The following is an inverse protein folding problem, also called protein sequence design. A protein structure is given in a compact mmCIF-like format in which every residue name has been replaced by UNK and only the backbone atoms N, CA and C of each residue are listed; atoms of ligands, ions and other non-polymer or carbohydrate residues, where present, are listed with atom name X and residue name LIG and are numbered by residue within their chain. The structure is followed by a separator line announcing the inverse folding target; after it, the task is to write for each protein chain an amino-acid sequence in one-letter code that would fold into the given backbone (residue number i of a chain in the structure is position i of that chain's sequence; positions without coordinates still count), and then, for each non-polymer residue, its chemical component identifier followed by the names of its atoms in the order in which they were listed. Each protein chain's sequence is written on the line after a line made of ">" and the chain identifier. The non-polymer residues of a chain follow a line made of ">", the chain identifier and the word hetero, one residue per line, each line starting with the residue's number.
data_IF_487034747816
#
_entry.id   IF_487034747816
#
_cell.length_a   1.000
_cell.length_b   1.000
_cell.length_c   1.000
_cell.angle_alpha   90.00
_cell.angle_beta   90.00
_cell.angle_gamma   90.00
#
_symmetry.space_group_name_H-M   'P 1'
#
loop_
_entity.id
_entity.type
_entity.pdbx_description
1 polymer ?
#
# COMPACT_ATOMS: atom_id res chain seq x y z
N UNK A 1 8.67 43.98 26.39
CA UNK A 1 8.21 43.43 24.94
C UNK A 1 8.48 42.44 24.81
N UNK A 2 9.95 42.10 25.07
CA UNK A 2 10.60 40.69 24.16
C UNK A 2 9.61 39.27 24.96
N UNK A 3 9.50 39.01 25.99
CA UNK A 3 8.78 38.01 26.86
C UNK A 3 7.47 37.88 25.86
N UNK A 4 6.62 38.26 25.45
CA UNK A 4 5.39 38.14 24.43
C UNK A 4 6.18 38.05 23.36
N UNK A 5 6.72 38.12 22.36
CA UNK A 5 7.71 37.64 21.77
C UNK A 5 7.97 36.15 21.45
N UNK A 6 8.92 35.82 22.48
CA UNK A 6 8.90 34.19 22.32
C UNK A 6 8.27 33.66 23.21
N UNK A 7 6.65 33.92 23.79
CA UNK A 7 6.19 33.35 24.13
C UNK A 7 4.82 32.80 22.35
N UNK A 8 4.92 33.72 21.70
CA UNK A 8 4.43 33.34 20.35
C UNK A 8 5.22 32.77 19.62
N UNK A 9 6.57 33.03 19.53
CA UNK A 9 7.26 31.77 18.86
C UNK A 9 7.77 31.00 19.28
N UNK A 10 7.48 30.38 20.75
CA UNK A 10 6.98 28.96 21.34
C UNK A 10 5.75 28.27 20.83
N UNK A 11 5.18 28.92 20.75
CA UNK A 11 3.58 28.45 20.56
C UNK A 11 3.59 28.16 19.37
N UNK A 12 3.97 29.56 18.42
CA UNK A 12 3.69 28.88 16.90
C UNK A 12 4.97 27.49 16.74
N UNK A 13 5.97 27.42 17.48
CA UNK A 13 6.44 25.95 16.84
C UNK A 13 5.72 24.97 17.73
N UNK A 14 4.98 25.30 18.83
CA UNK A 14 4.63 24.56 19.63
C UNK A 14 3.16 23.76 18.25
N UNK A 15 2.48 24.42 17.87
CA UNK A 15 1.45 24.29 17.10
C UNK A 15 1.88 23.78 15.69
N UNK A 16 3.32 23.95 15.27
CA UNK A 16 3.78 23.38 14.16
C UNK A 16 3.99 22.05 14.48
N UNK A 17 4.73 21.67 15.31
CA UNK A 17 4.68 20.28 15.87
C UNK A 17 3.56 19.46 15.73
N UNK A 18 2.79 20.12 16.41
CA UNK A 18 1.24 19.10 16.05
C UNK A 18 0.42 18.72 15.01
N UNK A 19 0.69 19.65 13.56
CA UNK A 19 0.76 18.66 12.37
C UNK A 19 1.62 17.27 12.74
N UNK A 20 0.84 16.47 13.65
CA UNK A 20 1.51 15.35 13.53
C UNK A 20 0.84 14.31 11.95
N UNK A 21 1.29 13.77 11.45
CA UNK A 21 1.03 13.21 10.01
C UNK A 21 0.07 12.19 10.75
N UNK A 22 -1.56 12.44 11.00
CA UNK A 22 -2.36 11.38 11.24
C UNK A 22 -1.90 10.33 10.60
N UNK A 23 -1.22 9.46 11.57
CA UNK A 23 -0.70 7.65 10.99
C UNK A 23 -2.23 7.15 11.20
N UNK A 24 -3.17 7.20 10.23
CA UNK A 24 -4.32 6.49 9.83
C UNK A 24 -4.26 5.03 10.99
N UNK A 25 -4.83 4.84 11.69
CA UNK A 25 -4.50 3.75 12.46
C UNK A 25 -4.95 2.48 11.37
N UNK A 26 -4.73 1.82 11.79
CA UNK A 26 -5.03 0.60 10.28
C UNK A 26 -6.36 -0.17 11.29
N UNK A 27 -7.49 0.22 10.80
CA UNK A 27 -8.75 -0.56 10.90
C UNK A 27 -8.68 -2.31 10.79
N UNK A 28 -9.14 -2.68 11.68
CA UNK A 28 -9.67 -4.39 11.62
C UNK A 28 -10.21 -4.78 10.25
N UNK A 29 -9.40 -5.86 9.77
CA UNK A 29 -9.85 -6.32 8.21
C UNK A 29 -11.51 -6.53 8.38
N UNK A 30 -11.92 -5.96 6.54
CA UNK A 30 -13.77 -6.09 6.98
C UNK A 30 -14.22 -7.60 6.78
N UNK A 31 -13.24 -8.43 6.10
CA UNK A 31 -13.20 -9.76 5.98
C UNK A 31 -11.97 -10.41 7.29
N UNK A 32 -12.29 -11.61 7.90
CA UNK A 32 -11.73 -12.57 8.30
C UNK A 32 -10.30 -12.69 7.49
N UNK A 33 -9.31 -12.69 7.70
CA UNK A 33 -7.66 -13.38 6.61
C UNK A 33 -7.65 -12.50 5.90
N UNK A 34 -7.97 -11.71 5.10
CA UNK A 34 -8.13 -10.24 3.97
C UNK A 34 -7.69 -9.01 4.13
N UNK A 35 -6.24 -8.98 4.32
CA UNK A 35 -6.16 -7.66 5.11
C UNK A 35 -6.48 -6.47 4.46
N UNK A 36 -6.10 -6.70 3.00
CA UNK A 36 -6.15 -6.16 1.64
C UNK A 36 -6.44 -6.30 0.47
N UNK A 37 -8.39 -6.25 0.01
CA UNK A 37 -9.19 -6.84 -0.53
C UNK A 37 -9.00 -6.19 -2.17
N UNK A 38 -8.49 -6.72 -2.87
CA UNK A 38 -8.28 -5.63 -4.47
C UNK A 38 -9.91 -6.31 -5.23
N UNK A 39 -10.77 -4.92 -5.43
CA UNK A 39 -12.04 -5.47 -6.04
C UNK A 39 -11.77 -4.97 -7.48
N UNK A 40 -12.55 -5.48 -8.49
CA UNK A 40 -12.55 -5.68 -9.92
C UNK A 40 -13.94 -5.20 -10.50
N UNK A 41 -14.13 -4.09 -10.85
CA UNK A 41 -15.07 -3.71 -11.64
C UNK A 41 -15.15 -3.14 -12.79
N UNK A 42 -15.36 -3.50 -13.91
CA UNK A 42 -14.90 -2.84 -15.31
C UNK A 42 -13.69 -3.23 -16.22
N UNK A 43 -13.23 -3.22 -17.28
CA UNK A 43 -12.29 -3.64 -18.17
C UNK A 43 -11.21 -2.05 -18.09
N UNK A 44 -9.68 -2.45 -18.08
CA UNK A 44 -8.98 -1.07 -18.60
C UNK A 44 -8.33 -1.50 -19.93
N UNK A 45 -7.87 -0.49 -20.49
CA UNK A 45 -7.30 -0.82 -21.96
C UNK A 45 -6.65 0.90 -21.98
N UNK A 46 -5.62 1.15 -21.12
CA UNK A 46 -4.83 2.36 -21.18
C UNK A 46 -3.40 2.62 -20.46
N UNK A 47 -3.03 1.43 -19.83
CA UNK A 47 -1.80 1.09 -18.84
C UNK A 47 -1.00 0.61 -19.51
N UNK A 48 -0.65 1.22 -21.00
CA UNK A 48 0.66 0.69 -21.81
C UNK A 48 1.68 1.55 -22.29
N UNK A 49 0.75 2.95 -22.97
CA UNK A 49 1.26 3.73 -23.60
C UNK A 49 1.63 5.15 -22.88
N UNK A 50 0.83 4.80 -21.83
CA UNK A 50 1.21 6.24 -20.99
C UNK A 50 2.02 5.96 -19.32
N UNK A 51 1.95 4.86 -18.66
CA UNK A 51 2.61 4.19 -17.59
C UNK A 51 3.49 3.03 -17.77
N UNK A 52 4.85 3.98 -17.71
CA UNK A 52 5.94 2.80 -17.57
C UNK A 52 5.96 3.15 -15.63
N UNK A 53 5.03 3.67 -14.82
CA UNK A 53 4.96 4.42 -13.70
C UNK A 53 4.32 3.47 -13.03
N UNK A 54 5.23 2.89 -12.79
CA UNK A 54 5.20 2.48 -11.52
C UNK A 54 4.24 1.50 -10.18
N UNK A 55 4.07 0.44 -10.10
CA UNK A 55 2.68 -0.05 -9.20
C UNK A 55 3.59 -0.08 -7.75
N UNK A 56 4.27 -0.03 -7.89
CA UNK A 56 5.23 0.36 -6.29
C UNK A 56 4.48 1.98 -5.56
N UNK A 57 4.60 3.09 -6.68
CA UNK A 57 4.22 4.10 -5.80
C UNK A 57 2.70 4.16 -5.92
N UNK A 58 1.67 3.50 -6.31
CA UNK A 58 0.85 3.70 -6.51
C UNK A 58 -0.24 2.21 -5.39
N UNK A 59 -0.06 1.25 -5.97
CA UNK A 59 -0.64 0.28 -5.42
C UNK A 59 0.36 -0.63 -4.05
N UNK A 60 1.63 -0.68 -4.32
CA UNK A 60 2.33 -1.16 -3.06
C UNK A 60 2.29 0.31 -1.76
N UNK A 61 2.31 1.56 -2.16
CA UNK A 61 2.13 2.61 -1.32
C UNK A 61 0.95 2.68 -0.31
N UNK A 62 -0.40 2.40 -1.44
CA UNK A 62 -1.78 2.09 -0.92
C UNK A 62 -1.61 0.94 0.49
N UNK A 63 -1.06 -0.20 0.19
CA UNK A 63 -0.80 -1.21 0.64
C UNK A 63 0.21 -1.04 2.04
N UNK A 64 1.25 -0.42 1.79
CA UNK A 64 1.77 -0.15 3.13
C UNK A 64 1.66 1.03 3.83
N UNK A 65 0.60 1.62 3.55
CA UNK A 65 -0.01 2.63 4.47
C UNK A 65 -1.07 2.47 4.88
N UNK A 66 -1.29 0.80 4.92
CA UNK A 66 -2.31 0.12 5.94
C UNK A 66 -4.08 0.24 5.01
N UNK A 67 -3.98 0.81 4.00
CA UNK A 67 -5.46 0.63 3.32
C UNK A 67 -5.91 -0.75 3.08
N UNK A 68 -7.47 -1.04 3.40
CA UNK A 68 -7.94 -2.23 3.06
C UNK A 68 -8.25 -2.65 2.21
N UNK A 69 -7.58 -2.11 0.98
CA UNK A 69 -7.95 -2.50 -0.04
C UNK A 69 -7.94 -1.39 -1.50
N UNK A 70 -7.97 -1.65 -2.64
CA UNK A 70 -8.14 -1.10 -3.89
C UNK A 70 -9.04 -1.50 -4.56
N UNK A 71 -9.95 -0.61 -5.26
CA UNK A 71 -10.59 -0.78 -6.15
C UNK A 71 -10.33 -0.15 -7.67
N UNK A 72 -9.87 -1.17 -8.69
CA UNK A 72 -9.83 -0.73 -10.02
C UNK A 72 -11.15 -0.06 -10.76
N UNK A 73 -10.91 0.70 -11.23
CA UNK A 73 -12.25 1.54 -12.06
C UNK A 73 -11.69 1.31 -13.48
N UNK A 74 -13.17 1.03 -14.33
CA UNK A 74 -12.82 1.05 -16.05
C UNK A 74 -13.90 1.90 -16.71
N UNK A 75 -13.52 2.51 -18.31
CA UNK A 75 -14.59 2.45 -19.09
C UNK A 75 -15.32 1.73 -19.67
N UNK A 76 -16.44 1.49 -19.96
CA UNK A 76 -17.20 0.73 -20.32
C UNK A 76 -16.62 0.21 -21.95
N UNK A 77 -15.76 0.88 -22.52
CA UNK A 77 -15.53 1.03 -23.74
C UNK A 77 -14.76 -0.17 -24.00
N UNK A 78 -13.72 -0.47 -22.88
CA UNK A 78 -12.70 -1.96 -22.53
C UNK A 78 -13.34 -3.51 -22.81
N UNK A 79 -14.35 -2.71 -22.43
CA UNK A 79 -15.52 -3.87 -22.83
C UNK A 79 -16.28 -4.34 -23.96
N UNK A 80 -16.22 -3.09 -24.91
CA UNK A 80 -16.93 -3.11 -26.03
C UNK A 80 -16.83 -3.91 -27.08
N UNK A 81 -15.26 -5.06 -27.12
CA UNK A 81 -15.18 -5.50 -28.53
C UNK A 81 -13.96 -6.89 -27.27
N UNK A 82 -14.02 -8.17 -28.13
CA UNK A 82 -13.19 -9.12 -27.91
C UNK A 82 -11.99 -8.53 -27.78
N UNK A 83 -11.20 -7.69 -28.90
CA UNK A 83 -9.91 -7.41 -28.93
C UNK A 83 -9.68 -6.43 -27.80
N UNK A 84 -10.47 -5.82 -27.25
CA UNK A 84 -10.37 -4.83 -26.00
C UNK A 84 -10.38 -5.72 -25.32
N UNK A 85 -11.54 -6.53 -24.41
CA UNK A 85 -11.34 -7.62 -23.70
C UNK A 85 -10.17 -8.62 -23.39
N UNK A 86 -9.81 -8.80 -24.84
CA UNK A 86 -8.34 -9.74 -25.16
C UNK A 86 -7.20 -9.01 -24.17
N UNK A 87 -7.34 -7.72 -24.66
CA UNK A 87 -6.41 -6.51 -23.94
C UNK A 87 -5.81 -6.10 -22.62
N UNK A 88 -7.51 -6.63 -22.12
CA UNK A 88 -7.45 -6.46 -20.61
C UNK A 88 -7.10 -7.65 -19.78
N UNK A 89 -7.64 -9.01 -20.56
CA UNK A 89 -6.97 -9.98 -19.71
C UNK A 89 -5.55 -10.20 -19.71
N UNK A 90 -5.20 -10.02 -20.64
CA UNK A 90 -3.58 -10.00 -20.93
C UNK A 90 -2.87 -9.20 -19.86
N UNK A 91 -3.32 -8.02 -19.88
CA UNK A 91 -2.98 -7.25 -18.48
C UNK A 91 -3.14 -7.69 -17.33
N UNK A 92 -4.33 -8.13 -16.77
CA UNK A 92 -4.14 -8.79 -15.74
C UNK A 92 -3.32 -10.16 -15.33
N UNK A 93 -3.52 -10.79 -16.85
CA UNK A 93 -2.21 -11.92 -16.77
C UNK A 93 -1.44 -11.66 -16.31
N UNK A 94 -0.04 -10.55 -16.67
CA UNK A 94 0.81 -9.92 -17.04
C UNK A 94 1.20 -9.41 -15.40
N UNK A 95 2.16 -8.37 -16.07
CA UNK A 95 2.59 -7.45 -14.72
C UNK A 95 2.22 -7.51 -13.71
N UNK A 96 0.39 -6.74 -13.61
CA UNK A 96 -0.48 -6.67 -12.73
C UNK A 96 -0.94 -7.28 -11.72
N UNK A 97 -1.49 -8.59 -11.99
CA UNK A 97 -1.63 -9.47 -11.44
C UNK A 97 -0.75 -9.84 -10.76
N UNK A 98 0.08 -10.24 -11.36
CA UNK A 98 1.35 -10.63 -10.57
C UNK A 98 1.99 -9.91 -9.29
N UNK A 99 2.08 -8.20 -9.38
CA UNK A 99 2.29 -7.45 -8.76
C UNK A 99 0.74 -7.65 -7.50
N UNK A 100 -0.35 -7.67 -7.79
CA UNK A 100 -1.46 -7.77 -7.07
C UNK A 100 -0.94 -9.05 -6.29
N UNK A 101 -0.69 -10.09 -6.79
CA UNK A 101 -0.63 -11.22 -5.78
C UNK A 101 0.63 -11.38 -5.37
N UNK A 102 1.13 -10.41 -5.19
CA UNK A 102 2.83 -10.16 -4.19
C UNK A 102 1.99 -9.50 -3.28
N UNK A 103 1.63 -8.37 -3.19
CA UNK A 103 1.27 -7.42 -2.48
C UNK A 103 0.02 -7.78 -1.43
N UNK A 104 -0.71 -8.73 -1.77
CA UNK A 104 -2.06 -9.23 -1.33
C UNK A 104 -1.45 -9.84 -0.05
N UNK A 105 -0.47 -11.39 -1.16
CA UNK A 105 0.22 -12.02 -0.34
C UNK A 105 1.19 -11.50 1.05
N UNK A 106 2.04 -10.59 0.92
CA UNK A 106 2.58 -9.57 1.62
C UNK A 106 2.22 -9.23 2.48
N UNK A 107 0.88 -8.25 2.06
CA UNK A 107 -0.02 -7.89 3.47
C UNK A 107 -0.87 -9.04 4.33
N UNK A 108 -1.09 -10.47 3.44
CA UNK A 108 -1.13 -11.76 4.48
C UNK A 108 -0.59 -11.47 5.66
N UNK A 109 0.54 -12.33 4.79
CA UNK A 109 1.85 -12.61 5.39
C UNK A 109 2.03 -11.78 7.01
N UNK A 110 1.96 -10.51 6.98
CA UNK A 110 2.75 -9.77 7.54
C UNK A 110 1.31 -9.25 8.39
N UNK A 111 0.06 -9.53 8.42
CA UNK A 111 -0.85 -9.60 9.14
C UNK A 111 -0.92 -10.70 10.16
N UNK A 112 -0.16 -12.32 9.65
CA UNK A 112 -0.21 -13.03 10.16
C UNK A 112 0.55 -13.30 11.25
N UNK A 113 2.40 -12.85 11.18
CA UNK A 113 3.20 -12.63 12.10
C UNK A 113 3.25 -11.06 12.52
N UNK A 114 3.08 -10.26 12.59
CA UNK A 114 3.02 -9.05 13.20
C UNK A 114 1.97 -8.35 13.72
N UNK A 115 0.77 -8.87 13.11
CA UNK A 115 -0.70 -8.02 13.71
C UNK A 115 -0.92 -9.51 14.23
N UNK A 116 -0.56 -10.85 14.25
CA UNK A 116 -1.39 -11.87 15.00
C UNK A 116 -2.94 -12.38 14.53
N UNK A 117 -2.99 -11.74 13.17
CA UNK A 117 -4.34 -11.66 12.28
C UNK A 117 -5.33 -10.97 12.85
N UNK A 118 -5.15 -10.43 13.60
CA UNK A 118 -6.02 -8.99 14.38
C UNK A 118 -5.48 -7.84 14.14
N UNK A 119 -5.30 -7.41 12.80
CA UNK A 119 -5.08 -5.96 12.23
C UNK A 119 -4.25 -6.01 10.78
N UNK A 120 -4.12 -4.79 10.28
CA UNK A 120 -3.36 -4.41 8.96
C UNK A 120 -1.75 -3.93 9.09
N UNK A 121 -0.75 -4.45 8.65
CA UNK A 121 0.41 -4.01 8.51
C UNK A 121 0.42 -2.38 8.12
N UNK A 122 0.89 -1.27 8.44
CA UNK A 122 0.66 0.00 8.40
C UNK A 122 2.28 0.37 8.73
N UNK A 123 3.01 0.91 7.49
CA UNK A 123 4.55 1.70 7.91
C UNK A 123 4.55 2.10 8.76
N UNK A 124 5.62 2.55 9.93
CA UNK A 124 5.78 2.79 10.57
C UNK A 124 6.33 4.61 10.17
N UNK A 125 7.12 5.09 9.44
CA UNK A 125 7.14 6.39 9.10
C UNK A 125 6.46 6.69 7.41
N UNK A 126 5.88 7.15 7.67
CA UNK A 126 5.27 7.96 6.33
C UNK A 126 6.22 8.08 4.85
N UNK A 127 7.16 8.63 5.69
CA UNK A 127 8.49 9.03 4.70
C UNK A 127 9.52 8.45 4.32
N UNK A 128 9.02 7.18 5.04
CA UNK A 128 10.57 5.67 4.50
C UNK A 128 9.82 5.14 3.30
N UNK A 129 10.68 4.54 2.54
CA UNK A 129 10.09 4.00 1.41
C UNK A 129 10.41 2.28 1.24
N UNK A 130 9.43 2.04 2.66
CA UNK A 130 9.12 0.50 2.84
C UNK A 130 7.77 0.14 2.52
N UNK A 131 8.33 -1.07 1.50
CA UNK A 131 6.62 -1.94 1.27
C UNK A 131 6.59 -3.26 1.36
N UNK A 132 5.42 -3.47 1.25
CA UNK A 132 4.93 -5.03 1.03
C UNK A 132 5.03 -5.80 -0.04
N UNK A 133 6.77 -6.47 -0.43
CA UNK A 133 7.03 -7.27 -1.30
C UNK A 133 7.36 -8.32 -0.66
N UNK A 134 6.92 -9.36 -1.45
CA UNK A 134 7.43 -11.53 -1.77
C UNK A 134 8.66 -10.60 -2.89
N UNK A 135 10.44 -10.82 -1.93
CA UNK A 135 11.06 -11.16 -2.81
C UNK A 135 11.54 -12.52 -3.40
N UNK A 136 11.68 -12.69 -4.72
CA UNK A 136 12.18 -13.93 -5.24
C UNK A 136 13.34 -14.47 -4.06
N UNK A 137 12.98 -15.40 -3.53
CA UNK A 137 14.27 -16.20 -2.28
C UNK A 137 15.25 -17.43 -3.17
N UNK A 138 16.48 -17.17 -3.00
CA UNK A 138 17.24 -17.67 -3.83
C UNK A 138 17.08 -19.17 -3.55
N UNK A 139 16.35 -19.95 -2.50
CA UNK A 139 16.10 -20.90 -1.57
C UNK A 139 14.55 -21.13 -1.25
N UNK A 140 13.34 -20.58 -2.08
CA UNK A 140 11.96 -21.32 -1.89
C UNK A 140 11.48 -21.02 -0.71
N UNK A 141 11.71 -20.29 0.29
CA UNK A 141 11.47 -19.80 1.63
C UNK A 141 10.93 -18.32 1.19
N UNK A 142 9.30 -18.15 1.20
CA UNK A 142 9.06 -16.84 1.57
C UNK A 142 9.31 -15.95 2.14
N UNK A 143 10.52 -14.79 1.95
CA UNK A 143 10.70 -13.81 2.94
C UNK A 143 9.98 -12.60 2.92
N UNK A 144 9.44 -12.13 3.49
CA UNK A 144 8.96 -10.65 3.46
C UNK A 144 10.05 -9.70 3.76
N UNK A 145 10.19 -8.41 3.48
CA UNK A 145 10.84 -7.63 3.73
C UNK A 145 10.38 -7.25 5.46
N UNK A 146 10.61 -8.67 6.46
CA UNK A 146 10.58 -8.19 8.34
C UNK A 146 11.14 -7.38 8.43
N UNK A 147 11.15 -5.75 9.26
CA UNK A 147 12.15 -5.34 9.86
C UNK A 147 12.83 -6.25 10.67
N UNK A 148 14.15 -6.02 10.17
CA UNK A 148 15.48 -6.31 11.19
C UNK A 148 15.64 -5.01 12.13
N UNK A 149 15.25 -5.49 13.79
CA UNK A 149 15.58 -5.07 14.59
C UNK A 149 16.19 -4.11 15.07
N UNK A 150 17.19 -3.59 13.66
CA UNK A 150 18.02 -2.21 13.52
C UNK A 150 17.45 -1.43 12.35
N UNK A 151 16.45 -1.12 11.85
CA UNK A 151 16.17 0.03 10.50
C UNK A 151 14.62 0.39 11.26
N UNK A 152 14.92 1.66 11.42
CA UNK A 152 13.59 2.44 11.68
C UNK A 152 12.55 2.52 10.88
N UNK A 153 12.83 1.88 9.73
CA UNK A 153 12.15 1.35 8.17
C UNK A 153 11.13 0.10 8.51
N UNK A 154 10.22 -0.04 9.08
CA UNK A 154 9.86 -0.85 9.45
C UNK A 154 8.17 -0.85 9.20
N UNK A 155 7.06 -2.00 9.72
CA UNK A 155 5.80 -2.20 9.83
C UNK A 155 5.44 -2.28 11.14
N UNK A 156 4.44 -1.47 11.75
CA UNK A 156 3.34 -1.71 12.77
C UNK A 156 2.09 -2.46 12.46
N UNK A 157 0.81 -2.21 13.83
CA UNK A 157 -0.10 -3.19 13.80
C UNK A 157 -1.35 -1.35 13.79
#
# INVERSE_FOLDING_TARGET
>A
MYHLWIKCLAAWIFLKRFNGVHVMHAKAPMYPNEPFLVFWNAPTTQCRLRYKEDLVTTVGETAAMGAAGIVFWGSMQYASTVESCGKVKDYMNGPLGRYIVNVTTAAKICSRFLCKRHGRCVRKHSDSNAFLHLFPDSSGSWCMAMPTRKNNSGFVT
#
